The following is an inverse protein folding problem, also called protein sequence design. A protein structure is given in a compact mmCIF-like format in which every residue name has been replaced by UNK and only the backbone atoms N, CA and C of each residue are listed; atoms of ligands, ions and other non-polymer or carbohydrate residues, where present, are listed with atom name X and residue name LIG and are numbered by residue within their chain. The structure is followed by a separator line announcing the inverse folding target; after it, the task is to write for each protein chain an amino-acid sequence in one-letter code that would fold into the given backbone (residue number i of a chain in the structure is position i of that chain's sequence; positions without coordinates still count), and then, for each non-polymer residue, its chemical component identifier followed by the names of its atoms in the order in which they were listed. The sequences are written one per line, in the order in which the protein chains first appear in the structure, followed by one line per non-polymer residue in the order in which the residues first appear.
data_IF_016564552133
#
_entry.id   IF_016564552133
#
_cell.length_a   1.000
_cell.length_b   1.000
_cell.length_c   1.000
_cell.angle_alpha   90.00
_cell.angle_beta   90.00
_cell.angle_gamma   90.00
#
_symmetry.space_group_name_H-M   'P 1'
#
loop_
_entity.id
_entity.type
_entity.pdbx_description
1 polymer ?
#
# COMPACT_ATOMS: atom_id res chain seq x y z
N UNK A 1 6.06 38.97 18.46
CA UNK A 1 5.00 38.27 19.10
C UNK A 1 5.01 36.89 18.55
N UNK A 2 4.87 35.95 19.61
CA UNK A 2 5.89 34.26 19.40
C UNK A 2 4.89 33.86 18.99
N UNK A 3 5.82 33.25 17.81
CA UNK A 3 5.06 31.59 16.89
C UNK A 3 4.21 30.91 17.69
N UNK A 4 2.96 30.69 18.18
CA UNK A 4 2.59 29.66 19.21
C UNK A 4 2.92 28.25 18.00
N UNK A 5 3.95 27.85 18.76
CA UNK A 5 4.13 26.24 17.95
C UNK A 5 3.72 25.55 18.39
N UNK A 6 2.37 24.90 17.38
CA UNK A 6 1.49 24.20 17.45
C UNK A 6 2.05 22.73 17.43
N UNK A 7 1.92 22.06 18.83
CA UNK A 7 2.05 20.51 18.77
C UNK A 7 0.90 19.87 17.99
N UNK A 8 1.83 18.74 17.50
CA UNK A 8 0.85 17.66 16.76
C UNK A 8 1.50 16.39 17.10
N UNK A 9 0.81 15.56 17.48
CA UNK A 9 0.81 13.86 17.68
C UNK A 9 0.57 13.23 16.86
N UNK A 10 1.47 12.20 15.84
CA UNK A 10 1.12 11.78 14.59
C UNK A 10 0.95 10.39 15.09
N UNK A 11 0.04 9.56 15.31
CA UNK A 11 -0.08 8.16 15.61
C UNK A 11 -0.03 6.93 14.38
N UNK A 12 1.17 6.15 14.62
CA UNK A 12 1.39 5.23 13.73
C UNK A 12 2.86 5.42 12.71
N UNK A 13 3.66 4.87 13.05
CA UNK A 13 5.43 5.01 12.30
C UNK A 13 5.06 4.07 11.05
N UNK A 14 4.14 4.05 10.43
CA UNK A 14 3.89 3.49 8.83
C UNK A 14 4.40 4.59 8.05
N UNK A 15 4.77 4.33 6.99
CA UNK A 15 4.85 5.31 5.62
C UNK A 15 4.09 6.44 5.64
N UNK A 16 2.50 6.74 5.64
CA UNK A 16 1.80 7.91 6.10
C UNK A 16 2.27 8.42 7.29
N UNK A 17 2.28 7.86 8.45
CA UNK A 17 2.86 8.31 9.65
C UNK A 17 4.16 9.07 9.60
N UNK A 18 5.67 8.65 9.09
CA UNK A 18 6.65 8.99 8.98
C UNK A 18 6.34 10.13 7.63
N UNK A 19 5.93 10.21 6.52
CA UNK A 19 5.72 10.83 6.01
C UNK A 19 5.32 12.56 6.49
N UNK A 20 3.95 12.16 7.04
CA UNK A 20 3.32 13.32 7.20
C UNK A 20 4.32 13.81 9.12
N UNK A 21 4.61 13.51 9.40
CA UNK A 21 5.61 13.64 10.47
C UNK A 21 6.92 14.33 10.35
N UNK A 22 7.63 13.64 9.31
CA UNK A 22 8.50 14.08 8.68
C UNK A 22 8.24 15.99 7.71
N UNK A 23 7.31 15.96 6.75
CA UNK A 23 6.59 16.98 6.49
C UNK A 23 6.06 18.34 7.34
N UNK A 24 5.17 17.86 8.55
CA UNK A 24 5.28 18.64 9.52
C UNK A 24 6.19 19.19 9.96
N UNK A 25 7.60 18.65 10.38
CA UNK A 25 8.57 18.77 11.07
C UNK A 25 9.78 19.98 10.04
N UNK A 26 9.68 19.51 8.92
CA UNK A 26 9.86 20.58 7.73
C UNK A 26 9.10 21.44 7.83
N UNK A 27 8.00 21.98 7.99
CA UNK A 27 7.23 22.78 7.98
C UNK A 27 7.18 23.92 9.55
N UNK A 28 8.05 23.31 10.52
CA UNK A 28 8.70 23.91 11.69
C UNK A 28 7.36 23.44 12.48
N UNK A 29 6.47 22.49 12.44
CA UNK A 29 5.77 22.05 13.47
C UNK A 29 6.09 21.33 14.86
N UNK A 30 6.37 21.41 15.70
CA UNK A 30 6.38 20.37 16.83
C UNK A 30 5.88 18.98 17.06
N UNK A 31 6.40 18.06 16.43
CA UNK A 31 5.71 17.14 16.18
C UNK A 31 6.62 15.27 17.54
N UNK A 32 5.39 15.12 17.55
CA UNK A 32 5.47 13.42 18.41
C UNK A 32 5.16 12.67 17.18
N UNK A 33 5.61 11.62 17.11
CA UNK A 33 5.56 10.38 16.27
C UNK A 33 5.24 9.27 17.29
N UNK A 34 3.94 8.78 17.34
CA UNK A 34 3.82 7.55 18.19
C UNK A 34 3.20 6.27 17.38
N UNK A 35 4.25 5.15 18.20
CA UNK A 35 3.82 3.68 17.42
C UNK A 35 4.50 2.46 18.71
N UNK A 36 3.39 1.46 18.33
CA UNK A 36 3.79 0.87 19.33
C UNK A 36 4.53 -0.50 19.27
N UNK A 37 5.15 -0.44 17.86
CA UNK A 37 6.16 -1.58 17.64
C UNK A 37 7.64 -0.50 17.05
N UNK A 38 7.10 0.38 16.59
CA UNK A 38 8.55 1.40 16.30
C UNK A 38 8.36 1.52 14.59
N UNK A 39 9.08 2.05 13.52
CA UNK A 39 9.00 2.66 12.62
C UNK A 39 9.10 1.14 11.61
N UNK A 40 8.39 1.22 10.79
CA UNK A 40 8.16 0.42 9.51
C UNK A 40 8.13 -1.46 10.21
N UNK A 41 7.41 -1.22 11.67
CA UNK A 41 7.54 -2.82 12.26
C UNK A 41 5.83 -3.31 11.65
N UNK A 42 4.86 -2.22 10.86
CA UNK A 42 3.72 -2.65 10.50
C UNK A 42 3.83 -3.42 8.90
N UNK A 43 2.87 -2.90 8.17
CA UNK A 43 2.54 -3.37 6.81
C UNK A 43 3.36 -2.28 5.96
N UNK A 44 3.82 -1.37 6.33
CA UNK A 44 4.72 -0.87 5.28
C UNK A 44 6.15 -1.24 5.00
N UNK A 45 6.60 -2.23 6.32
CA UNK A 45 7.70 -3.19 5.61
C UNK A 45 7.60 -4.41 4.61
N UNK A 46 6.08 -4.86 4.29
CA UNK A 46 6.07 -6.18 3.69
C UNK A 46 5.54 -6.26 2.15
N UNK A 47 4.80 -4.74 2.06
CA UNK A 47 4.68 -4.49 0.57
C UNK A 47 5.57 -4.63 -0.87
N UNK A 48 5.06 -4.59 -1.95
CA UNK A 48 5.68 -4.70 -3.42
C UNK A 48 6.81 -3.69 -3.60
N UNK A 49 7.28 -2.87 -2.90
CA UNK A 49 7.67 -2.01 -2.74
C UNK A 49 7.51 -0.68 -4.12
N UNK A 50 6.29 -1.23 -5.03
CA UNK A 50 5.99 -0.44 -6.35
C UNK A 50 5.40 1.32 -6.03
N UNK A 51 6.46 2.23 -6.32
CA UNK A 51 5.42 3.20 -6.42
C UNK A 51 4.63 3.44 -8.11
N UNK A 52 3.58 3.11 -7.40
CA UNK A 52 2.50 2.36 -8.77
C UNK A 52 1.24 4.06 -8.43
N UNK A 53 1.76 4.78 -10.00
CA UNK A 53 0.73 5.78 -10.24
C UNK A 53 -0.62 5.70 -10.72
N UNK A 54 -0.43 4.24 -11.76
CA UNK A 54 -1.30 3.74 -12.36
C UNK A 54 -2.21 3.02 -11.78
N UNK A 55 -1.87 2.63 -10.52
CA UNK A 55 -2.46 1.79 -9.92
C UNK A 55 -4.03 2.16 -9.06
N UNK A 56 -4.64 2.50 -10.22
CA UNK A 56 -6.47 3.42 -9.75
C UNK A 56 -7.32 2.49 -10.26
N UNK A 57 -7.13 0.99 -10.32
CA UNK A 57 -8.30 0.40 -11.02
C UNK A 57 -8.32 -0.46 -9.83
N UNK A 58 -9.82 -0.04 -8.83
CA UNK A 58 -9.84 -1.16 -8.06
C UNK A 58 -10.18 -3.01 -8.03
N UNK A 59 -9.69 -3.59 -6.94
CA UNK A 59 -10.17 -5.27 -7.19
C UNK A 59 -11.98 -5.27 -7.67
N UNK A 60 -12.56 -4.20 -6.96
CA UNK A 60 -14.16 -4.89 -7.30
C UNK A 60 -14.88 -4.21 -8.56
N UNK A 61 -14.27 -4.39 -9.70
CA UNK A 61 -14.37 -4.55 -11.26
C UNK A 61 -16.05 -4.88 -11.42
N UNK A 62 -16.85 -3.89 -12.49
CA UNK A 62 -17.46 -5.18 -13.25
C UNK A 62 -17.67 -6.46 -13.67
N UNK A 63 -18.83 -7.28 -12.89
CA UNK A 63 -18.98 -8.85 -12.91
C UNK A 63 -18.14 -9.55 -12.03
N UNK A 64 -17.23 -8.40 -10.87
CA UNK A 64 -16.60 -9.71 -10.06
C UNK A 64 -17.39 -10.41 -9.22
N UNK A 65 -19.01 -9.93 -8.73
CA UNK A 65 -19.47 -10.89 -8.20
C UNK A 65 -20.01 -12.05 -8.67
N UNK A 66 -20.29 -12.37 -10.05
CA UNK A 66 -20.00 -13.58 -10.94
C UNK A 66 -19.46 -14.46 -10.59
N UNK A 67 -17.81 -13.65 -10.86
CA UNK A 67 -16.37 -14.42 -10.62
C UNK A 67 -16.27 -15.07 -8.90
N UNK A 68 -16.59 -14.33 -8.17
CA UNK A 68 -15.94 -14.38 -6.74
C UNK A 68 -16.32 -15.76 -6.33
N UNK A 69 -18.12 -16.77 -6.68
CA UNK A 69 -17.97 -18.29 -5.93
C UNK A 69 -16.37 -18.76 -6.72
N UNK A 70 -16.36 -19.12 -7.91
CA UNK A 70 -15.21 -19.43 -8.90
C UNK A 70 -14.20 -19.21 -8.10
N UNK A 71 -13.39 -18.42 -7.86
CA UNK A 71 -12.28 -17.81 -7.25
C UNK A 71 -12.28 -18.15 -5.81
N UNK A 72 -13.38 -18.56 -4.96
CA UNK A 72 -13.42 -18.68 -3.84
C UNK A 72 -12.82 -20.67 -3.76
N UNK A 73 -13.14 -20.88 -4.42
CA UNK A 73 -13.37 -22.56 -4.65
C UNK A 73 -11.85 -23.18 -5.42
N UNK A 74 -11.38 -21.86 -5.80
CA UNK A 74 -10.21 -22.73 -6.71
C UNK A 74 -9.31 -22.26 -5.66
N UNK A 75 -8.62 -23.31 -5.27
CA UNK A 75 -7.37 -23.59 -4.35
C UNK A 75 -6.23 -22.95 -5.06
N UNK A 76 -5.53 -22.50 -6.34
CA UNK A 76 -4.93 -21.58 -6.48
C UNK A 76 -5.08 -19.89 -6.95
N UNK A 77 -6.84 -19.74 -6.14
CA UNK A 77 -6.72 -18.29 -6.13
C UNK A 77 -5.95 -17.84 -5.10
N UNK A 78 -5.37 -16.27 -5.41
CA UNK A 78 -4.26 -15.58 -4.23
C UNK A 78 -5.67 -14.97 -3.63
N UNK A 79 -6.92 -15.32 -3.31
CA UNK A 79 -7.74 -14.64 -2.41
C UNK A 79 -8.23 -15.97 -1.90
N UNK A 80 -7.84 -15.89 -0.19
CA UNK A 80 -8.54 -16.61 0.69
C UNK A 80 -9.38 -16.22 1.75
N UNK A 81 -10.09 -16.53 2.00
CA UNK A 81 -11.30 -15.96 2.94
C UNK A 81 -11.42 -17.27 4.18
N UNK A 82 -11.25 -17.35 5.28
CA UNK A 82 -11.60 -18.33 6.49
C UNK A 82 -12.99 -18.20 6.46
N UNK A 83 -13.71 -19.61 6.06
CA UNK A 83 -14.49 -19.74 6.39
C UNK A 83 -15.54 -19.46 7.82
N UNK A 84 -14.98 -19.69 8.98
CA UNK A 84 -15.19 -19.06 10.19
C UNK A 84 -15.17 -17.76 10.27
N UNK A 85 -14.34 -17.15 9.42
CA UNK A 85 -14.85 -15.46 9.66
C UNK A 85 -15.73 -14.77 8.63
N UNK A 86 -16.44 -15.53 7.67
CA UNK A 86 -17.49 -15.39 6.69
C UNK A 86 -18.69 -14.50 7.29
N UNK A 87 -19.01 -14.83 8.28
CA UNK A 87 -20.29 -13.89 9.06
C UNK A 87 -19.96 -12.25 9.27
N UNK A 88 -18.50 -12.27 9.63
CA UNK A 88 -18.26 -11.03 9.74
C UNK A 88 -17.51 -9.95 8.88
N UNK A 89 -17.50 -11.11 8.18
CA UNK A 89 -16.93 -10.21 6.43
C UNK A 89 -18.16 -9.94 5.69
N UNK A 90 -19.31 -10.57 5.97
CA UNK A 90 -20.51 -10.45 5.05
C UNK A 90 -20.90 -9.11 4.90
N UNK A 91 -20.90 -8.19 5.87
CA UNK A 91 -21.42 -6.61 6.17
C UNK A 91 -20.59 -6.03 4.93
N UNK A 92 -19.29 -6.21 5.18
CA UNK A 92 -18.28 -5.20 4.46
C UNK A 92 -18.78 -5.86 2.93
N UNK A 93 -18.52 -6.70 2.48
CA UNK A 93 -18.45 -7.60 1.01
C UNK A 93 -19.81 -7.02 0.44
N UNK A 94 -21.11 -6.84 1.14
CA UNK A 94 -22.33 -6.36 0.77
C UNK A 94 -21.99 -4.56 0.13
N UNK A 95 -21.29 -4.15 1.15
CA UNK A 95 -21.06 -3.04 0.61
C UNK A 95 -20.19 -3.03 -0.25
N UNK A 96 -19.05 -3.15 -0.57
CA UNK A 96 -18.19 -3.70 -1.24
C UNK A 96 -18.44 -4.26 -2.86
N UNK A 97 -19.45 -5.24 -2.93
CA UNK A 97 -20.25 -5.49 -3.92
C UNK A 97 -20.57 -4.50 -4.86
N UNK A 98 -21.38 -3.56 -3.48
CA UNK A 98 -22.87 -3.00 -4.53
C UNK A 98 -21.70 -1.41 -4.89
N UNK A 99 -20.41 -1.58 -4.96
CA UNK A 99 -19.73 -0.47 -5.70
C UNK A 99 -18.75 -1.09 -7.42
N UNK A 100 -19.22 -2.40 -7.32
CA UNK A 100 -18.38 -3.15 -8.54
C UNK A 100 -19.71 -2.59 -9.78
N UNK A 101 -19.76 -1.39 -9.96
CA UNK A 101 -20.33 -0.78 -10.97
C UNK A 101 -19.56 -0.14 -11.79
N UNK A 102 -19.50 0.22 -13.36
CA UNK A 102 -18.67 1.04 -14.10
C UNK A 102 -18.49 2.45 -13.59
N UNK A 103 -19.79 3.07 -13.12
CA UNK A 103 -19.64 4.39 -12.55
C UNK A 103 -18.67 4.29 -11.82
N UNK A 104 -19.22 3.73 -10.38
CA UNK A 104 -18.19 3.67 -9.55
C UNK A 104 -17.06 3.64 -9.32
N UNK A 105 -16.39 2.66 -9.88
CA UNK A 105 -15.31 1.96 -10.82
C UNK A 105 -14.54 3.74 -11.70
N UNK A 106 -15.23 3.92 -12.60
CA UNK A 106 -14.97 5.76 -13.05
C UNK A 106 -14.72 6.44 -11.64
N UNK A 107 -15.34 6.63 -10.93
CA UNK A 107 -14.87 7.72 -9.64
C UNK A 107 -13.97 7.53 -8.72
N UNK A 108 -14.10 5.77 -8.72
CA UNK A 108 -13.11 5.85 -7.74
C UNK A 108 -11.55 6.02 -8.33
N UNK A 109 -11.34 5.46 -10.00
CA UNK A 109 -10.15 5.75 -10.23
C UNK A 109 -10.18 7.11 -10.23
N UNK A 110 -10.73 7.94 -10.71
CA UNK A 110 -10.71 9.30 -10.84
C UNK A 110 -10.14 10.06 -9.58
N UNK A 111 -10.88 9.77 -8.15
CA UNK A 111 -10.30 9.82 -6.84
C UNK A 111 -8.80 9.49 -6.36
N UNK A 112 -9.02 8.14 -7.26
CA UNK A 112 -7.09 7.37 -6.63
C UNK A 112 -6.22 8.21 -7.54
N UNK A 113 -6.71 8.27 -8.77
CA UNK A 113 -5.45 9.08 -9.13
C UNK A 113 -5.10 10.46 -8.92
N UNK A 114 -6.30 11.44 -8.24
CA UNK A 114 -5.90 12.53 -7.69
C UNK A 114 -4.54 12.50 -6.38
N UNK A 115 -4.77 11.14 -5.54
CA UNK A 115 -4.09 10.66 -4.76
C UNK A 115 -2.63 10.13 -5.13
N UNK A 116 -2.75 9.22 -6.06
CA UNK A 116 -1.38 8.46 -6.39
C UNK A 116 -0.94 8.96 -7.33
N UNK A 117 -1.17 9.32 -8.33
CA UNK A 117 -1.00 9.74 -10.03
C UNK A 117 0.50 10.37 -9.76
N UNK A 118 0.79 10.94 -8.93
CA UNK A 118 2.09 11.96 -8.49
C UNK A 118 3.55 10.86 -7.75
N UNK A 119 3.24 10.08 -7.15
CA UNK A 119 3.49 8.96 -6.06
C UNK A 119 5.03 8.90 -6.33
N UNK A 120 5.64 8.94 -7.51
CA UNK A 120 7.21 8.98 -7.74
C UNK A 120 7.60 10.16 -7.45
N UNK A 121 7.25 11.81 -7.59
CA UNK A 121 7.58 12.63 -7.57
C UNK A 121 7.50 12.92 -6.22
N UNK A 122 6.13 12.40 -5.57
CA UNK A 122 6.31 12.66 -3.85
C UNK A 122 7.20 12.14 -3.57
N UNK A 123 7.68 11.02 -3.48
CA UNK A 123 8.74 9.88 -2.69
C UNK A 123 9.88 10.77 -3.13
N UNK A 124 10.10 11.03 -4.29
CA UNK A 124 11.49 11.67 -4.63
C UNK A 124 11.84 12.62 -3.75
N UNK A 125 10.86 14.10 -3.50
CA UNK A 125 10.47 14.97 -2.58
C UNK A 125 10.63 14.87 -1.13
N UNK A 126 10.01 13.61 -0.83
CA UNK A 126 9.75 13.22 0.32
C UNK A 126 11.54 12.69 1.01
N UNK A 127 12.07 12.26 0.16
CA UNK A 127 13.44 11.67 0.41
C UNK A 127 14.74 12.67 0.22
N UNK A 128 14.17 13.33 -0.77
CA UNK A 128 15.62 14.85 -1.30
C UNK A 128 15.99 15.11 0.12
N UNK A 129 17.77 15.01 -0.33
CA UNK A 129 18.40 15.64 0.96
C UNK A 129 18.84 14.40 2.31
N UNK A 130 17.88 13.20 2.13
CA UNK A 130 17.87 12.72 3.29
C UNK A 130 18.82 11.18 3.00
N UNK A 131 19.32 10.34 3.76
CA UNK A 131 19.49 8.69 3.56
C UNK A 131 19.05 7.72 2.67
N UNK A 132 17.36 8.48 2.45
CA UNK A 132 16.46 7.90 2.00
C UNK A 132 16.10 7.41 0.28
N UNK A 133 17.05 8.88 -0.37
CA UNK A 133 17.15 8.76 -1.95
C UNK A 133 17.72 7.32 -2.25
N UNK A 134 18.93 6.76 -2.14
CA UNK A 134 19.33 5.62 -2.40
C UNK A 134 18.44 4.51 -2.38
N UNK A 135 17.48 4.28 -1.85
CA UNK A 135 16.13 3.28 -2.13
C UNK A 135 14.86 3.59 -3.42
N UNK A 136 15.45 4.76 -3.63
CA UNK A 136 13.99 5.05 -4.67
C UNK A 136 14.50 4.72 -6.38
N UNK A 137 14.02 4.09 -6.97
CA UNK A 137 14.76 3.86 -8.20
C UNK A 137 13.05 4.26 -9.75
N UNK A 138 13.51 5.19 -10.35
CA UNK A 138 13.00 5.39 -11.35
C UNK A 138 12.61 4.39 -12.36
N UNK A 139 11.73 3.78 -12.60
CA UNK A 139 11.57 2.37 -13.39
C UNK A 139 10.36 2.16 -13.67
N UNK A 140 10.06 1.49 -14.69
CA UNK A 140 8.21 0.82 -15.84
C UNK A 140 8.15 -0.36 -14.63
N UNK A 141 6.52 0.31 -14.60
CA UNK A 141 5.93 -1.27 -14.18
C UNK A 141 5.13 -2.06 -14.95
N UNK A 142 5.77 -2.90 -15.35
CA UNK A 142 4.92 -4.15 -16.23
C UNK A 142 3.97 -4.93 -16.22
N UNK A 143 3.14 -5.00 -16.23
CA UNK A 143 1.95 -5.69 -16.40
C UNK A 143 2.03 -7.32 -17.49
N UNK A 144 2.30 -8.26 -16.81
CA UNK A 144 2.63 -9.42 -17.82
C UNK A 144 1.46 -10.29 -17.86
N UNK A 145 1.02 -10.24 -19.06
CA UNK A 145 -0.22 -11.40 -19.51
C UNK A 145 0.81 -13.01 -20.59
N UNK A 146 0.09 -13.69 -20.34
CA UNK A 146 0.71 -15.06 -20.83
C UNK A 146 -0.05 -15.56 -21.91
N UNK A 147 -0.98 -14.58 -22.04
CA UNK A 147 -1.83 -15.26 -23.61
C UNK A 147 -2.32 -13.56 -24.11
N UNK A 148 -2.57 -13.28 -25.39
CA UNK A 148 -3.48 -12.30 -26.06
C UNK A 148 -5.11 -12.43 -25.40
N UNK A 149 -5.72 -13.53 -24.95
CA UNK A 149 -7.29 -13.38 -24.44
C UNK A 149 -7.05 -13.07 -23.33
N UNK A 150 -6.37 -13.36 -22.36
CA UNK A 150 -5.49 -12.71 -20.80
C UNK A 150 -5.58 -10.84 -21.12
N UNK A 151 -5.01 -10.72 -21.84
CA UNK A 151 -4.72 -9.12 -22.03
C UNK A 151 -6.38 -8.28 -22.66
N UNK A 152 -6.75 -8.92 -23.73
CA UNK A 152 -7.94 -8.68 -23.74
C UNK A 152 -9.17 -8.62 -22.85
N UNK A 153 -8.71 -9.15 -22.14
CA UNK A 153 -10.31 -9.17 -20.73
C UNK A 153 -9.81 -7.77 -20.06
N UNK A 154 -8.99 -7.55 -20.17
CA UNK A 154 -8.35 -6.34 -19.16
C UNK A 154 -8.79 -4.91 -19.87
N UNK A 155 -8.82 -5.03 -21.28
CA UNK A 155 -9.22 -4.02 -21.71
C UNK A 155 -9.25 -2.61 -20.99
N UNK A 156 -10.67 -3.13 -21.59
CA UNK A 156 -11.82 -1.96 -20.47
C UNK A 156 -11.12 -1.20 -19.12
N UNK A 157 -10.30 -1.98 -18.64
CA UNK A 157 -9.20 -1.39 -17.19
C UNK A 157 -8.47 -0.17 -18.17
N UNK A 158 -7.30 -0.69 -18.79
CA UNK A 158 -6.52 0.06 -19.73
C UNK A 158 -7.31 1.07 -20.77
N UNK A 159 -8.48 0.76 -20.81
CA UNK A 159 -9.06 2.43 -21.49
C UNK A 159 -9.24 3.06 -20.13
N UNK A 160 -9.79 2.74 -19.26
CA UNK A 160 -9.96 3.62 -18.20
C UNK A 160 -8.41 4.60 -17.91
N UNK A 161 -7.59 3.98 -17.51
CA UNK A 161 -5.85 4.70 -17.70
C UNK A 161 -5.88 5.58 -18.35
N UNK A 162 -6.10 4.69 -19.87
CA UNK A 162 -5.40 5.80 -20.92
C UNK A 162 -6.29 7.15 -21.07
N UNK A 163 -7.65 6.91 -20.41
CA UNK A 163 -8.61 7.95 -20.40
C UNK A 163 -8.06 9.48 -19.15
N UNK A 164 -7.81 8.71 -18.25
CA UNK A 164 -6.95 9.27 -17.27
C UNK A 164 -5.52 10.36 -17.53
N UNK A 165 -4.90 9.78 -18.38
CA UNK A 165 -3.71 10.51 -19.17
C UNK A 165 -2.37 9.47 -18.31
N UNK A 166 -2.73 8.15 -17.97
CA UNK A 166 -1.90 6.95 -17.33
C UNK A 166 -1.16 6.86 -19.00
N UNK A 167 0.44 7.07 -18.93
CA UNK A 167 0.93 6.56 -19.85
C UNK A 167 1.59 4.92 -19.96
N UNK A 168 0.88 4.39 -20.68
CA UNK A 168 2.10 3.13 -21.03
C UNK A 168 1.63 2.22 -22.29
N UNK A 169 2.57 1.94 -22.61
CA UNK A 169 2.87 1.07 -23.83
C UNK A 169 2.89 -0.44 -23.87
N UNK A 170 2.19 -1.31 -25.02
CA UNK A 170 1.98 -2.78 -25.00
C UNK A 170 3.07 -3.04 -26.03
N UNK A 171 3.99 -4.06 -25.69
CA UNK A 171 4.91 -4.63 -26.29
C UNK A 171 4.50 -6.33 -26.36
N UNK A 172 5.40 -6.60 -26.91
CA UNK A 172 5.59 -8.16 -27.51
C UNK A 172 6.61 -8.76 -25.84
N UNK A 173 5.58 -10.20 -25.22
CA UNK A 173 6.75 -11.24 -24.84
C UNK A 173 8.39 -11.16 -25.27
N UNK A 174 8.43 -11.48 -26.60
CA UNK A 174 9.62 -11.28 -26.80
C UNK A 174 10.38 -9.93 -26.49
N UNK A 175 10.17 -8.88 -27.35
CA UNK A 175 10.31 -7.14 -26.96
C UNK A 175 10.96 -7.05 -25.57
N UNK A 176 10.03 -7.68 -24.68
CA UNK A 176 10.11 -7.41 -23.07
C UNK A 176 11.49 -8.55 -22.84
N UNK A 177 11.63 -9.44 -23.65
CA UNK A 177 12.75 -10.50 -23.19
C UNK A 177 14.17 -10.24 -23.58
N UNK A 178 13.91 -9.15 -24.37
CA UNK A 178 15.03 -8.26 -24.56
C UNK A 178 16.21 -7.39 -23.83
N UNK A 179 14.76 -7.03 -23.08
CA UNK A 179 15.30 -6.15 -21.96
C UNK A 179 15.52 -7.04 -20.39
N UNK A 180 14.94 -7.55 -20.66
CA UNK A 180 14.69 -8.64 -19.61
C UNK A 180 14.76 -10.32 -19.57
N UNK A 181 16.13 -10.59 -20.06
CA UNK A 181 15.96 -12.39 -20.48
C UNK A 181 15.71 -13.26 -19.80
N UNK A 182 15.60 -13.04 -18.20
CA UNK A 182 14.58 -13.88 -16.98
C UNK A 182 13.16 -14.09 -17.30
N UNK A 183 12.40 -13.39 -17.76
CA UNK A 183 11.66 -14.08 -18.61
C UNK A 183 11.59 -14.01 -19.93
N UNK A 184 12.28 -14.72 -20.93
CA UNK A 184 12.03 -15.53 -21.86
C UNK A 184 11.07 -16.33 -21.94
N UNK A 185 9.97 -16.60 -23.11
CA UNK A 185 9.37 -17.08 -23.25
C UNK A 185 8.12 -17.44 -22.53
N UNK A 186 8.10 -16.44 -21.19
CA UNK A 186 7.15 -16.52 -19.95
C UNK A 186 5.69 -15.51 -20.64
N UNK A 187 5.95 -14.70 -21.25
CA UNK A 187 4.62 -13.74 -21.45
C UNK A 187 4.45 -13.43 -22.94
N UNK A 188 2.85 -13.17 -23.47
CA UNK A 188 3.07 -13.21 -24.79
C UNK A 188 2.32 -11.44 -24.84
N UNK A 189 2.22 -10.88 -24.01
CA UNK A 189 1.87 -9.62 -23.79
C UNK A 189 2.28 -8.90 -22.57
N UNK A 190 3.24 -7.80 -22.58
CA UNK A 190 3.60 -6.93 -21.54
C UNK A 190 2.98 -5.47 -21.81
N UNK A 191 2.21 -4.51 -20.78
CA UNK A 191 2.24 -3.46 -20.64
C UNK A 191 2.99 -3.01 -19.43
N UNK A 192 3.48 -2.24 -20.24
CA UNK A 192 4.95 -1.00 -19.63
C UNK A 192 4.15 0.29 -19.31
N UNK A 193 4.01 0.63 -18.21
CA UNK A 193 3.57 2.01 -17.07
C UNK A 193 4.86 2.93 -17.06
N UNK A 194 4.92 3.71 -17.97
CA UNK A 194 5.43 4.95 -17.46
C UNK A 194 5.59 5.94 -16.42
N UNK A 195 6.50 6.46 -15.91
CA UNK A 195 5.98 7.01 -14.50
C UNK A 195 6.12 6.52 -13.20
N UNK A 196 6.78 5.50 -12.99
CA UNK A 196 6.76 4.65 -12.19
C UNK A 196 7.91 4.69 -11.12
N UNK A 197 7.95 4.02 -10.23
CA UNK A 197 9.05 3.53 -9.71
C UNK A 197 9.27 2.67 -8.69
N UNK A 198 10.25 2.29 -7.61
CA UNK A 198 10.45 1.15 -7.24
C UNK A 198 11.37 1.32 -5.81
N UNK A 199 10.55 1.44 -4.42
CA UNK A 199 11.66 1.11 -3.60
C UNK A 199 12.32 -0.09 -3.46
N UNK A 200 13.68 -0.04 -3.56
CA UNK A 200 14.59 -1.38 -3.51
C UNK A 200 14.74 -2.05 -2.15
N UNK A 201 14.41 -0.98 -1.04
CA UNK A 201 13.88 -1.68 0.12
C UNK A 201 13.24 -0.78 1.10
N UNK A 202 11.40 -1.14 1.36
CA UNK A 202 10.72 -0.83 1.86
C UNK A 202 10.81 -0.47 3.81
N UNK A 203 11.38 -1.36 3.98
CA UNK A 203 11.69 -1.23 5.48
C UNK A 203 13.22 -0.13 5.94
N UNK A 204 13.95 -0.54 5.01
CA UNK A 204 15.38 0.50 4.93
C UNK A 204 15.29 1.93 4.78
N UNK A 205 14.18 2.55 3.59
CA UNK A 205 13.72 3.45 3.02
C UNK A 205 12.96 4.16 4.15
N UNK A 206 12.01 3.76 5.02
CA UNK A 206 11.39 4.16 6.35
C UNK A 206 11.99 4.40 7.21
N UNK A 207 12.87 3.59 7.84
CA UNK A 207 13.63 3.66 8.51
C UNK A 207 14.70 4.93 8.37
N UNK A 208 15.38 5.24 7.50
CA UNK A 208 16.09 6.23 6.55
C UNK A 208 15.21 7.70 6.78
N UNK A 209 13.96 7.80 6.14
CA UNK A 209 12.97 9.18 6.66
C UNK A 209 12.82 9.19 7.93
N UNK A 210 12.76 8.26 8.82
CA UNK A 210 12.81 8.13 10.37
C UNK A 210 13.98 8.94 10.95
N UNK A 211 14.98 8.74 10.86
CA UNK A 211 16.16 9.00 11.44
C UNK A 211 16.41 10.80 10.87
N UNK A 212 15.80 10.83 9.22
CA UNK A 212 15.60 12.39 9.05
C UNK A 212 14.62 12.91 10.36
N UNK A 213 13.58 12.36 10.22
CA UNK A 213 12.78 13.23 11.22
C UNK A 213 13.49 13.05 12.71
N UNK A 214 13.95 12.49 12.84
CA UNK A 214 14.32 12.71 14.35
C UNK A 214 15.83 13.92 14.25
N UNK A 215 16.37 13.68 13.04
CA UNK A 215 17.50 14.96 13.36
C UNK A 215 16.97 15.87 13.21
N UNK A 216 16.00 16.10 12.64
CA UNK A 216 15.51 17.65 12.96
C UNK A 216 14.49 17.87 14.03
N UNK A 217 14.81 17.03 14.82
CA UNK A 217 14.27 17.68 16.38
C UNK A 217 13.03 16.87 16.50
N UNK A 218 12.36 15.68 15.75
CA UNK A 218 11.36 15.15 15.90
C UNK A 218 11.48 14.67 16.93
N UNK A 219 10.09 13.91 17.86
CA UNK A 219 10.20 13.00 18.93
C UNK A 219 9.69 11.55 18.75
N UNK A 220 10.14 10.72 19.45
CA UNK A 220 9.43 9.37 19.16
C UNK A 220 8.79 8.97 20.23
N UNK A 221 7.59 8.29 20.73
CA UNK A 221 7.35 7.75 21.41
C UNK A 221 6.87 6.32 21.47
N UNK A 222 7.40 4.98 22.15
CA UNK A 222 7.10 3.44 21.72
C UNK A 222 5.94 3.70 22.52
N UNK A 223 4.48 3.85 22.11
CA UNK A 223 3.26 3.35 22.88
C UNK A 223 2.46 3.03 22.29
N UNK A 224 1.59 2.22 22.75
CA UNK A 224 0.03 1.55 22.19
C UNK A 224 -0.80 2.91 22.61
N UNK A 225 -1.40 3.58 21.58
CA UNK A 225 -3.16 4.17 21.34
C UNK A 225 -3.99 3.40 21.99
N UNK A 226 -4.51 3.40 23.26
CA UNK A 226 -5.56 2.54 24.13
C UNK A 226 -6.80 3.35 23.72
N UNK A 227 -7.25 4.56 24.20
CA UNK A 227 -8.32 5.13 23.80
C UNK A 227 -8.13 6.88 23.49
N UNK A 228 -8.92 7.69 23.50
CA UNK A 228 -9.20 8.75 23.51
C UNK A 228 -9.78 10.01 24.02
N UNK A 229 -9.39 11.00 24.77
CA UNK A 229 -10.35 12.11 25.60
C UNK A 229 -10.79 12.81 24.57
N UNK A 230 -11.71 13.30 24.86
CA UNK A 230 -12.63 14.51 24.23
C UNK A 230 -12.96 15.71 25.93
N UNK A 231 -12.50 16.95 24.96
CA UNK A 231 -13.09 17.81 26.16
C UNK A 231 -14.04 19.29 24.91
N UNK A 232 -15.35 19.41 25.59
CA UNK A 232 -15.58 20.57 24.79
C UNK A 232 -15.68 19.64 23.29
N UNK A 233 -16.24 18.61 23.16
CA UNK A 233 -16.46 18.28 21.66
C UNK A 233 -15.22 18.08 21.15
N UNK A 234 -14.22 18.39 21.14
CA UNK A 234 -12.80 17.90 20.75
C UNK A 234 -11.76 17.62 20.89
N UNK A 235 -11.30 16.42 20.46
CA UNK A 235 -9.83 15.72 20.52
C UNK A 235 -9.15 16.63 21.66
N UNK A 236 -8.83 16.03 23.02
CA UNK A 236 -7.95 17.01 23.94
C UNK A 236 -6.82 16.25 24.50
N UNK A 237 -6.77 15.12 24.68
CA UNK A 237 -5.39 13.99 24.76
C UNK A 237 -5.52 12.85 23.80
N UNK A 238 -4.78 12.00 23.79
CA UNK A 238 -4.87 10.44 23.66
C UNK A 238 -4.29 9.82 24.89
N UNK A 239 -4.76 8.65 25.47
CA UNK A 239 -4.43 7.52 26.10
C UNK A 239 -3.28 6.71 25.59
N UNK A 240 -1.66 6.75 26.04
CA UNK A 240 -1.26 5.58 25.70
C UNK A 240 -0.81 4.91 26.65
N UNK A 241 0.08 3.83 26.01
CA UNK A 241 -0.10 2.28 27.40
C UNK A 241 1.11 2.83 28.29
N UNK A 242 1.62 3.97 28.26
CA UNK A 242 2.84 4.39 28.83
C UNK A 242 2.16 5.58 29.89
N UNK A 243 0.96 6.10 29.80
CA UNK A 243 0.64 7.54 30.13
C UNK A 243 -0.10 8.39 29.31
N UNK A 244 -0.92 9.28 29.65
CA UNK A 244 -1.69 10.32 28.92
C UNK A 244 -0.64 11.56 27.72
N UNK A 245 -1.01 12.15 26.26
CA UNK A 245 -0.17 13.04 25.74
C UNK A 245 -1.74 13.89 25.52
N UNK A 246 -1.41 14.64 25.49
CA UNK A 246 -1.93 16.21 25.02
C UNK A 246 -0.94 16.95 23.73
N UNK A 247 -2.07 17.25 23.11
CA UNK A 247 -1.37 18.33 21.67
C UNK A 247 -2.65 19.14 21.14
N UNK A 248 -2.29 19.62 20.54
CA UNK A 248 -3.47 20.58 19.86
C UNK A 248 -4.08 19.89 18.44
N UNK A 249 -3.60 19.24 18.02
CA UNK A 249 -3.80 18.57 16.44
C UNK A 249 -2.91 16.88 17.14
N UNK A 250 -4.03 16.24 16.18
CA UNK A 250 -3.73 14.99 15.80
C UNK A 250 -3.89 14.21 14.74
N UNK A 251 -3.19 13.37 14.22
CA UNK A 251 -2.84 12.75 12.99
C UNK A 251 -3.05 11.46 12.98
N UNK A 252 -4.13 10.23 12.69
CA UNK A 252 -4.12 8.93 12.58
C UNK A 252 -3.54 8.75 11.46
N UNK A 253 -2.71 7.71 11.36
CA UNK A 253 -2.01 6.54 10.38
C UNK A 253 -1.88 5.34 10.60
N UNK A 254 -3.00 4.69 11.55
CA UNK A 254 -2.69 3.43 11.92
C UNK A 254 -2.86 2.65 11.41
N UNK A 255 -2.71 2.61 9.72
CA UNK A 255 -2.93 1.66 8.64
C UNK A 255 -4.59 0.61 8.99
N UNK A 256 -4.31 -0.58 9.16
CA UNK A 256 -5.13 -1.69 8.86
C UNK A 256 -6.25 -1.45 10.41
N UNK A 257 -5.56 -0.83 11.82
CA UNK A 257 -5.87 -0.78 13.15
C UNK A 257 -6.74 0.54 13.17
N UNK A 258 -6.54 1.77 12.07
CA UNK A 258 -7.76 2.75 11.66
C UNK A 258 -9.16 2.50 12.48
N UNK A 259 -9.88 1.46 11.95
CA UNK A 259 -11.23 1.49 12.10
C UNK A 259 -11.34 1.38 13.62
N UNK A 260 -10.69 0.85 14.48
CA UNK A 260 -10.64 1.06 15.61
C UNK A 260 -10.85 2.29 16.41
N UNK A 261 -10.20 3.65 15.83
CA UNK A 261 -10.12 4.91 16.34
C UNK A 261 -10.99 5.35 15.92
N UNK A 262 -11.11 4.99 14.53
CA UNK A 262 -12.30 5.93 14.01
C UNK A 262 -13.77 5.50 14.88
N UNK A 263 -13.85 4.45 15.17
CA UNK A 263 -14.90 3.97 16.49
C UNK A 263 -15.35 4.81 17.70
N UNK A 264 -13.99 4.91 18.21
CA UNK A 264 -14.06 5.66 18.76
C UNK A 264 -14.32 7.50 18.70
N UNK A 265 -14.21 7.77 17.87
CA UNK A 265 -14.07 8.93 17.37
C UNK A 265 -15.65 9.21 16.66
N UNK A 266 -16.57 8.19 16.96
CA UNK A 266 -17.71 8.19 16.64
C UNK A 266 -17.90 8.18 14.47
N UNK A 267 -17.22 7.72 14.21
CA UNK A 267 -16.98 7.40 12.55
C UNK A 267 -17.35 6.18 12.05
N UNK A 268 -18.42 5.90 11.21
CA UNK A 268 -18.83 4.50 10.87
C UNK A 268 -17.99 4.39 9.54
N UNK A 269 -16.85 4.00 9.64
CA UNK A 269 -16.52 3.34 8.27
C UNK A 269 -16.33 2.04 7.97
N UNK A 270 -17.03 1.40 6.88
CA UNK A 270 -16.74 0.10 6.68
C UNK A 270 -15.48 -0.30 6.50
N UNK A 271 -14.77 -0.41 7.11
CA UNK A 271 -13.39 -1.06 7.07
C UNK A 271 -13.01 -2.65 7.51
N UNK A 272 -12.54 -3.19 6.47
CA UNK A 272 -12.16 -4.63 6.67
C UNK A 272 -10.64 -4.61 6.30
N UNK A 273 -9.56 -5.44 7.14
CA UNK A 273 -8.28 -5.72 7.21
C UNK A 273 -8.09 -6.77 5.99
N UNK A 274 -6.92 -6.59 5.02
CA UNK A 274 -6.62 -7.87 4.47
C UNK A 274 -5.06 -7.84 4.83
N UNK A 275 -4.86 -9.02 5.04
CA UNK A 275 -3.76 -9.99 5.01
C UNK A 275 -3.06 -9.86 4.13
N UNK A 276 -2.03 -9.48 3.35
CA UNK A 276 -0.54 -9.62 2.52
C UNK A 276 -0.07 -10.45 2.95
N UNK A 277 0.57 -11.53 2.09
CA UNK A 277 1.61 -12.59 2.06
C UNK A 277 3.08 -11.99 1.09
N UNK A 278 4.04 -12.09 1.85
CA UNK A 278 5.32 -12.31 0.59
C UNK A 278 6.21 -13.02 0.58
N UNK A 279 6.99 -13.62 -0.61
CA UNK A 279 8.25 -14.22 0.00
C UNK A 279 9.00 -13.89 -0.72
N UNK A 280 10.22 -14.51 -0.48
CA UNK A 280 11.62 -13.15 -0.16
C UNK A 280 12.56 -14.70 -0.68
N UNK A 281 13.42 -14.13 -2.03
CA UNK A 281 14.22 -15.06 -2.34
C UNK A 281 15.68 -14.47 -2.19
N UNK A 282 16.15 -15.00 -1.10
CA UNK A 282 17.30 -14.10 -1.08
C UNK A 282 18.75 -14.86 -2.03
N UNK A 283 19.71 -13.53 -2.03
CA UNK A 283 20.72 -13.85 -2.46
C UNK A 283 19.96 -14.87 -3.86
N UNK A 284 19.39 -14.58 -4.79
CA UNK A 284 19.17 -15.36 -5.97
C UNK A 284 20.69 -15.26 -6.86
N UNK A 285 20.57 -16.22 -8.10
CA UNK A 285 21.78 -16.42 -8.68
C UNK A 285 21.56 -15.65 -9.73
N UNK A 286 20.33 -15.41 -10.19
CA UNK A 286 19.82 -14.04 -11.22
C UNK A 286 18.58 -13.12 -10.66
N UNK A 287 18.56 -12.25 -11.21
CA UNK A 287 18.15 -10.36 -10.62
C UNK A 287 17.24 -10.38 -11.51
N UNK A 288 15.62 -10.30 -11.78
CA UNK A 288 15.24 -9.37 -13.07
C UNK A 288 15.70 -8.19 -12.61
N UNK A 289 15.60 -7.65 -13.97
CA UNK A 289 15.66 -5.96 -14.25
C UNK A 289 14.57 -5.48 -13.56
N UNK A 290 13.26 -5.71 -14.59
CA UNK A 290 11.62 -5.21 -14.05
C UNK A 290 11.07 -5.66 -13.05
N UNK A 291 10.28 -4.50 -12.25
CA UNK A 291 9.63 -5.01 -11.84
C UNK A 291 8.04 -5.40 -11.96
N UNK A 292 7.46 -7.06 -12.20
CA UNK A 292 6.45 -7.07 -13.39
C UNK A 292 5.48 -7.76 -12.10
N UNK A 293 4.10 -7.21 -12.41
CA UNK A 293 2.90 -8.09 -12.10
C UNK A 293 2.14 -9.13 -13.10
N UNK A 294 2.90 -10.22 -12.65
CA UNK A 294 2.04 -11.36 -13.58
C UNK A 294 0.35 -11.34 -13.28
N UNK A 295 -0.40 -10.84 -14.56
CA UNK A 295 -1.85 -10.97 -14.71
C UNK A 295 -2.82 -12.20 -13.82
N UNK A 296 -2.03 -13.68 -14.20
CA UNK A 296 -2.34 -14.38 -14.10
C UNK A 296 -2.04 -15.28 -12.70
N UNK A 297 -1.29 -15.12 -11.71
CA UNK A 297 -0.77 -15.65 -10.70
C UNK A 297 -1.28 -14.20 -9.56
N UNK A 298 -1.64 -13.09 -9.91
CA UNK A 298 -1.86 -11.41 -9.22
C UNK A 298 -1.11 -11.21 -8.40
N UNK A 299 0.32 -11.48 -8.79
CA UNK A 299 1.72 -11.10 -7.83
C UNK A 299 2.97 -10.23 -8.34
N UNK A 300 3.11 -9.64 -7.33
CA UNK A 300 3.97 -8.88 -8.32
C UNK A 300 5.59 -9.62 -7.76
N UNK A 301 6.08 -9.48 -9.01
CA UNK A 301 7.94 -9.58 -8.89
C UNK A 301 8.73 -8.30 -8.52
N UNK A 302 9.21 -8.06 -7.61
CA UNK A 302 9.78 -6.93 -7.09
C UNK A 302 11.68 -7.17 -7.02
N UNK A 303 12.29 -6.67 -8.23
CA UNK A 303 14.02 -6.80 -7.46
C UNK A 303 13.90 -5.46 -6.26
N UNK A 304 14.70 -6.40 -4.99
CA UNK A 304 15.19 -5.39 -4.10
C UNK A 304 16.28 -5.95 -3.53
N UNK A 305 17.04 -5.06 -2.56
CA UNK A 305 18.31 -4.96 -2.29
C UNK A 305 18.58 -6.25 -1.71
N UNK A 306 19.89 -7.18 -2.90
CA UNK A 306 20.08 -8.54 -2.45
C UNK A 306 18.78 -9.70 -2.66
N UNK A 307 17.42 -9.36 -2.74
CA UNK A 307 16.60 -10.38 -2.91
C UNK A 307 15.45 -9.81 -4.05
N UNK A 308 14.70 -11.12 -4.01
CA UNK A 308 13.46 -10.71 -5.46
C UNK A 308 12.22 -11.04 -3.79
N UNK A 309 11.14 -10.26 -4.29
CA UNK A 309 10.17 -10.43 -3.24
C UNK A 309 8.99 -10.61 -4.17
N UNK A 310 8.09 -11.32 -3.81
CA UNK A 310 7.08 -11.56 -4.60
C UNK A 310 5.89 -11.56 -3.49
N UNK A 311 4.91 -10.46 -4.05
CA UNK A 311 3.95 -10.01 -3.23
C UNK A 311 2.37 -10.25 -3.53
N UNK A 312 1.64 -10.76 -3.33
CA UNK A 312 0.47 -10.77 -3.78
C UNK A 312 -0.81 -11.44 -3.10
N UNK A 313 -0.37 -12.67 -2.33
CA UNK A 313 -1.60 -13.06 -1.54
C UNK A 313 -2.29 -12.46 -0.66
N UNK A 314 -3.60 -12.59 -0.57
CA UNK A 314 -4.71 -11.83 0.35
C UNK A 314 -5.16 -12.65 1.12
N UNK A 315 -5.54 -12.18 2.34
CA UNK A 315 -6.12 -13.64 3.24
C UNK A 315 -7.33 -12.33 4.25
N UNK A 316 -8.11 -12.53 4.09
CA UNK A 316 -9.40 -12.33 4.86
C UNK A 316 -9.46 -12.87 5.91
N UNK A 317 -8.99 -12.61 7.25
CA UNK A 317 -9.19 -13.39 8.92
C UNK A 317 -9.07 -12.25 9.45
N UNK A 318 -9.22 -10.93 9.04
CA UNK A 318 -9.63 -9.97 10.61
C UNK A 318 -7.78 -9.51 10.82
N UNK A 319 -7.42 -8.63 11.51
CA UNK A 319 -6.30 -7.95 12.20
C UNK A 319 -6.15 -9.40 13.76
N UNK A 320 -6.69 -9.98 14.08
CA UNK A 320 -5.77 -10.85 14.68
C UNK A 320 -5.99 -12.45 14.08
N UNK A 321 -6.19 -12.61 13.22
CA UNK A 321 -6.07 -14.23 12.37
C UNK A 321 -4.62 -14.43 12.16
N UNK A 322 -4.89 -15.73 12.49
CA UNK A 322 -2.78 -15.96 12.85
C UNK A 322 -2.76 -16.04 11.31
N UNK A 323 -1.67 -16.30 10.74
CA UNK A 323 -0.62 -15.72 9.15
C UNK A 323 -1.60 -17.83 8.73
N UNK A 324 -2.20 -17.55 7.53
CA UNK A 324 -1.92 -18.64 6.97
C UNK A 324 -1.37 -19.16 6.14
N UNK A 325 -0.14 -19.88 6.57
CA UNK A 325 1.36 -20.58 5.96
C UNK A 325 0.55 -21.03 4.67
N UNK A 326 -0.47 -21.56 4.64
CA UNK A 326 -0.54 -22.53 3.47
C UNK A 326 -1.46 -21.93 2.30
N UNK A 327 -1.26 -20.82 2.48
CA UNK A 327 -1.54 -19.79 1.53
C UNK A 327 -0.29 -19.62 0.44
N UNK A 328 0.71 -19.77 1.14
CA UNK A 328 2.20 -19.60 0.71
C UNK A 328 2.59 -20.63 -0.56
N UNK A 329 2.57 -21.92 0.42
CA UNK A 329 2.90 -23.27 -0.46
C UNK A 329 2.32 -24.05 -1.50
#
# INVERSE_FOLDING_TARGET
MGLIELKTIVCGAGINGIASALWLKRAGVDVTLVDQKGPAAGTSFGNAGVLSSGSVIPITVPGIARKAPAMLLDPKSPLFIRWGYLPKLVPFLKHYLKYATSDNVRYYANSMYNLIGDSLSQHIDLAKGTGAEKFISDHDYCYAYSTKGAFNSDSWAWELRKSLGIEFEVISGEEFSESDPLYHGKFCTVVRNKNHGRINDPGAYLKALFAEFISLGGRFEQAKVISLRKSNGSLSAIQVSNGEMTADNFVFTLGPWSGDIARLLGLNVPFESEGGYHIELINPSEMPRETVKVASGKFVVTPMQSRIRLAGIVDFSGLSGPANISAIE
#
